data_IF_334378709853
#
_entry.id   IF_334378709853
#
_cell.length_a   1.000
_cell.length_b   1.000
_cell.length_c   1.000
_cell.angle_alpha   90.00
_cell.angle_beta   90.00
_cell.angle_gamma   90.00
#
_symmetry.space_group_name_H-M   'P 1'
#
loop_
_entity.id
_entity.type
_entity.pdbx_description
1 polymer ?
#
# COMPACT_ATOMS: atom_id res chain seq x y z
N UNK A 1 16.55 28.13 -0.52
CA UNK A 1 15.66 27.84 -0.11
C UNK A 1 15.03 26.57 0.75
N UNK A 2 14.54 26.79 2.18
CA UNK A 2 14.56 25.99 2.96
C UNK A 2 13.75 24.10 2.77
N UNK A 3 14.58 23.34 1.92
CA UNK A 3 14.49 21.89 1.61
C UNK A 3 13.48 21.59 2.67
N UNK A 4 11.71 22.15 2.29
CA UNK A 4 10.52 21.33 3.12
C UNK A 4 10.36 19.57 2.50
N UNK A 5 10.81 19.28 3.34
CA UNK A 5 10.59 17.54 3.41
C UNK A 5 9.14 17.24 2.49
N UNK A 6 8.29 16.97 1.43
CA UNK A 6 7.41 17.01 1.03
C UNK A 6 6.26 16.04 1.88
N UNK A 7 5.02 16.65 2.06
CA UNK A 7 3.90 15.81 2.69
C UNK A 7 4.29 14.47 2.32
N UNK A 8 3.79 14.16 3.22
CA UNK A 8 3.60 12.19 3.28
C UNK A 8 2.30 11.82 2.42
N UNK A 9 2.63 10.83 1.33
CA UNK A 9 1.41 10.47 0.55
C UNK A 9 0.22 9.99 1.53
N UNK A 10 -1.20 10.49 1.42
CA UNK A 10 -2.04 10.23 2.32
C UNK A 10 -3.06 9.57 1.64
N UNK A 11 -4.17 8.67 2.77
CA UNK A 11 -4.96 7.59 2.24
C UNK A 11 -4.70 6.14 2.49
N UNK A 12 -5.58 5.16 2.08
CA UNK A 12 -5.37 3.76 2.12
C UNK A 12 -4.10 3.48 0.81
N UNK A 13 -2.82 2.75 1.19
CA UNK A 13 -2.01 2.31 -0.02
C UNK A 13 -2.10 0.66 -0.13
N UNK A 14 -1.60 -0.10 -1.03
CA UNK A 14 -1.32 -1.44 -0.78
C UNK A 14 -0.36 -1.48 -1.93
N UNK A 15 0.17 -2.66 -1.88
CA UNK A 15 1.41 -2.85 -2.97
C UNK A 15 0.62 -4.69 -3.01
N UNK A 16 1.03 -4.93 -4.36
CA UNK A 16 0.22 -6.44 -4.94
C UNK A 16 1.39 -7.04 -4.99
N UNK A 17 1.45 -8.16 -4.65
CA UNK A 17 2.56 -9.31 -5.00
C UNK A 17 1.99 -10.25 -5.50
N UNK A 18 2.64 -11.05 -6.71
CA UNK A 18 2.23 -12.43 -7.36
C UNK A 18 3.46 -13.23 -6.70
N UNK A 19 2.89 -14.33 -5.68
CA UNK A 19 4.01 -15.58 -5.43
C UNK A 19 3.02 -16.15 -5.21
N UNK A 20 3.80 -17.75 -5.77
CA UNK A 20 3.09 -18.83 -6.14
C UNK A 20 1.48 -18.87 -6.61
N UNK A 21 1.40 -17.71 -7.30
CA UNK A 21 0.32 -17.52 -8.77
C UNK A 21 -0.92 -17.33 -7.76
N UNK A 22 -0.84 -16.73 -6.60
CA UNK A 22 -1.29 -16.08 -5.62
C UNK A 22 -0.91 -14.30 -5.22
N UNK A 23 -2.11 -13.90 -5.83
CA UNK A 23 -2.10 -12.39 -5.80
C UNK A 23 -2.56 -12.06 -4.14
N UNK A 24 -1.28 -11.48 -3.49
CA UNK A 24 -1.24 -11.07 -2.28
C UNK A 24 -1.25 -9.61 -1.84
N UNK A 25 -2.19 -8.88 -0.77
CA UNK A 25 -2.17 -7.20 -0.78
C UNK A 25 -1.68 -7.17 0.60
N UNK A 26 0.05 -6.43 0.35
CA UNK A 26 0.52 -5.65 1.07
C UNK A 26 -0.07 -4.07 1.21
N UNK A 27 -0.41 -4.20 2.49
CA UNK A 27 -0.31 -2.61 3.08
C UNK A 27 0.48 -1.94 3.39
N UNK A 28 0.51 -0.48 2.39
CA UNK A 28 1.87 0.14 2.26
C UNK A 28 2.04 1.08 4.02
N UNK A 29 3.22 1.09 4.20
CA UNK A 29 3.76 2.52 5.43
C UNK A 29 4.57 3.42 4.37
N UNK A 30 4.09 4.57 4.67
CA UNK A 30 5.02 5.44 3.79
C UNK A 30 6.20 5.93 5.44
N UNK A 31 7.28 5.64 4.86
CA UNK A 31 8.58 6.00 5.73
C UNK A 31 10.00 7.33 4.51
N UNK A 32 10.48 8.09 5.25
CA UNK A 32 11.30 8.93 4.94
C UNK A 32 12.66 8.25 4.56
N UNK A 33 13.59 8.13 2.62
CA UNK A 33 14.70 8.17 3.51
C UNK A 33 14.93 8.93 3.12
N UNK A 34 16.36 9.46 3.92
CA UNK A 34 16.94 10.72 3.18
C UNK A 34 18.19 10.71 1.94
N UNK A 35 18.61 9.31 2.07
CA UNK A 35 19.23 9.22 0.59
C UNK A 35 18.62 9.29 -0.43
N UNK A 36 17.42 8.90 -0.59
CA UNK A 36 16.19 9.17 -2.14
C UNK A 36 16.02 10.22 -1.72
N UNK A 37 15.86 11.08 -0.68
CA UNK A 37 15.00 12.78 -0.53
C UNK A 37 13.64 12.37 -0.52
N UNK A 38 13.46 11.31 -0.27
CA UNK A 38 11.41 10.95 -0.92
C UNK A 38 10.87 9.71 0.31
N UNK A 39 9.40 9.56 -0.19
CA UNK A 39 9.05 8.83 0.59
C UNK A 39 8.76 7.23 0.20
N UNK A 40 9.21 6.53 0.55
CA UNK A 40 9.47 5.18 0.35
C UNK A 40 8.43 4.61 1.04
N UNK A 41 7.39 3.99 -0.23
CA UNK A 41 6.61 2.70 0.48
C UNK A 41 7.41 1.51 1.05
N UNK A 42 7.45 1.37 2.47
CA UNK A 42 7.32 -0.04 3.38
C UNK A 42 6.39 -1.21 3.46
N UNK A 43 6.45 -2.34 3.08
CA UNK A 43 4.94 -3.20 3.02
C UNK A 43 5.88 -4.62 3.70
N UNK A 44 4.78 -5.29 4.07
CA UNK A 44 5.22 -6.96 4.75
C UNK A 44 5.02 -7.69 3.46
N UNK A 45 5.84 -8.44 3.30
CA UNK A 45 5.70 -9.31 1.97
C UNK A 45 4.97 -10.75 2.26
N UNK A 46 4.73 -11.44 1.01
CA UNK A 46 4.13 -12.99 1.70
C UNK A 46 5.85 -13.92 2.65
N UNK A 47 6.67 -13.52 2.51
CA UNK A 47 7.75 -14.16 3.24
C UNK A 47 7.63 -14.18 4.61
N UNK A 48 6.75 -12.83 5.02
CA UNK A 48 6.85 -12.40 6.66
C UNK A 48 7.75 -11.36 7.34
N UNK A 49 8.70 -10.63 5.79
CA UNK A 49 9.62 -9.64 5.97
C UNK A 49 9.48 -8.53 5.54
N UNK A 50 9.88 -7.42 6.08
CA UNK A 50 9.76 -6.09 5.73
C UNK A 50 10.56 -5.96 4.54
N UNK A 51 9.81 -5.18 3.21
CA UNK A 51 10.26 -4.54 2.11
C UNK A 51 10.42 -3.41 1.39
N UNK A 52 11.34 -2.75 0.97
CA UNK A 52 10.94 -1.32 0.70
C UNK A 52 10.52 -1.40 -0.99
N UNK A 53 9.06 -0.98 -1.11
CA UNK A 53 8.14 -1.23 -2.44
C UNK A 53 9.10 -0.07 -3.96
N UNK A 54 8.74 -0.54 -4.74
CA UNK A 54 8.43 0.74 -5.58
C UNK A 54 7.29 1.23 -5.53
N UNK A 55 7.76 2.61 -5.57
CA UNK A 55 6.42 3.75 -5.35
C UNK A 55 5.64 4.04 -6.41
N UNK A 56 6.00 3.28 -7.77
CA UNK A 56 5.12 3.72 -8.59
C UNK A 56 4.51 2.41 -8.70
N UNK A 57 4.25 1.44 -8.01
CA UNK A 57 3.66 0.21 -8.12
C UNK A 57 2.60 0.08 -7.18
N UNK A 58 2.73 0.83 -6.17
CA UNK A 58 1.94 0.95 -5.30
C UNK A 58 0.44 1.88 -5.91
N UNK A 59 -0.75 1.34 -5.22
CA UNK A 59 -2.21 2.25 -5.84
C UNK A 59 -2.62 3.01 -4.79
N UNK A 60 -3.34 3.67 -4.52
CA UNK A 60 -4.35 4.52 -3.20
C UNK A 60 -6.25 3.30 -3.69
N UNK A 61 -6.34 3.08 -2.60
CA UNK A 61 -7.46 2.88 -2.66
C UNK A 61 -8.52 3.62 -2.50
N UNK A 62 -9.81 3.32 -3.67
CA UNK A 62 -10.68 4.63 -3.57
C UNK A 62 -11.39 4.49 -1.91
N UNK A 63 -11.73 5.74 -1.25
CA UNK A 63 -12.85 4.95 -0.02
C UNK A 63 -14.41 4.50 -0.45
N UNK A 64 -14.93 4.87 -1.89
CA UNK A 64 -15.56 4.28 -2.34
C UNK A 64 -16.11 3.21 -2.26
N UNK A 65 -14.78 2.04 -2.35
CA UNK A 65 -14.78 0.81 -2.49
C UNK A 65 -14.73 -0.06 -1.85
N UNK A 66 -14.50 0.15 -0.23
CA UNK A 66 -14.86 0.26 0.95
C UNK A 66 -16.23 -0.44 1.63
N UNK A 67 -17.10 0.56 0.72
CA UNK A 67 -18.66 0.03 0.85
C UNK A 67 -19.59 -0.73 0.45
N UNK A 68 -18.72 -0.86 -0.92
CA UNK A 68 -19.16 -2.10 -1.61
C UNK A 68 -18.28 -2.97 -1.59
N UNK A 69 -17.51 -3.67 -0.92
CA UNK A 69 -17.09 -4.82 -0.30
C UNK A 69 -17.38 -5.11 0.50
N UNK A 70 -18.01 -4.10 1.71
CA UNK A 70 -18.50 -4.58 2.47
C UNK A 70 -20.03 -5.02 2.62
N UNK A 71 -20.90 -4.56 1.55
CA UNK A 71 -22.38 -4.52 1.10
C UNK A 71 -22.19 -6.22 0.38
N UNK A 72 -21.38 -6.17 -0.72
CA UNK A 72 -20.71 -7.91 -1.13
C UNK A 72 -20.52 -9.05 -0.52
N UNK A 73 -19.77 -8.54 0.67
CA UNK A 73 -19.83 -9.43 1.69
C UNK A 73 -21.15 -9.74 2.82
N UNK A 74 -21.91 -9.12 2.82
CA UNK A 74 -23.39 -8.85 3.51
C UNK A 74 -24.18 -9.91 2.81
N UNK A 75 -23.94 -10.12 1.88
CA UNK A 75 -24.76 -10.63 0.69
C UNK A 75 -24.43 -12.24 0.15
N UNK A 76 -23.63 -12.86 0.70
CA UNK A 76 -23.32 -14.22 0.24
C UNK A 76 -23.90 -15.31 1.58
N UNK A 77 -24.67 -15.72 1.62
CA UNK A 77 -24.88 -16.78 2.42
C UNK A 77 -24.15 -17.76 2.65
N UNK A 78 -24.02 -18.16 3.72
CA UNK A 78 -23.42 -19.70 4.09
C UNK A 78 -23.56 -20.81 3.33
#
# INVERSE_FOLDING_TARGET
MKNLKPRRPNGRWVYYIIYDGLLWPCPVRWEWEESFGGWLPFYYSPTFEFVVGDPDKAFRVAKSDGRLRRAAQEFMPA
#
